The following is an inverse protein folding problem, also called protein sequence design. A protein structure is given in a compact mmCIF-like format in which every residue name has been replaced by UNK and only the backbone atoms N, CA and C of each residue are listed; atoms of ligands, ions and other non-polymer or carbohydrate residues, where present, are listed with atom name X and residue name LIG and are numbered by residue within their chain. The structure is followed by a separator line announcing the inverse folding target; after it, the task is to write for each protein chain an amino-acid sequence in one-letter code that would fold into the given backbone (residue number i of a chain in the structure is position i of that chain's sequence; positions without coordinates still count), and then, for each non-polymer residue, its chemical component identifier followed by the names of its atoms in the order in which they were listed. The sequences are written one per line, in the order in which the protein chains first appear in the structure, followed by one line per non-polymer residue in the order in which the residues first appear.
data_IF_875715138560
#
_entry.id   IF_875715138560
#
_cell.length_a   1.000
_cell.length_b   1.000
_cell.length_c   1.000
_cell.angle_alpha   90.00
_cell.angle_beta   90.00
_cell.angle_gamma   90.00
#
_symmetry.space_group_name_H-M   'P 1'
#
loop_
_entity.id
_entity.type
_entity.pdbx_description
1 polymer ?
#
# COMPACT_ATOMS: atom_id res chain seq x y z
N UNK A 1 -9.11 1.77 21.57
CA UNK A 1 -9.11 0.69 20.47
C UNK A 1 -9.54 1.94 19.36
N UNK A 2 -8.59 1.33 18.32
CA UNK A 2 -8.62 2.68 16.73
C UNK A 2 -10.41 2.49 16.08
N UNK A 3 -11.27 3.09 16.65
CA UNK A 3 -12.25 2.94 15.10
C UNK A 3 -11.61 3.10 13.86
N UNK A 4 -10.72 3.67 13.31
CA UNK A 4 -10.47 4.17 12.11
C UNK A 4 -8.95 3.32 12.01
N UNK A 5 -8.72 2.93 10.84
CA UNK A 5 -7.12 2.42 10.69
C UNK A 5 -6.68 2.72 9.18
N UNK A 6 -5.95 4.13 9.06
CA UNK A 6 -5.67 4.73 7.95
C UNK A 6 -4.02 4.30 7.42
N UNK A 7 -3.56 3.49 8.22
CA UNK A 7 -2.00 3.13 7.57
C UNK A 7 -1.75 1.27 7.78
N UNK A 8 -2.05 0.71 7.01
CA UNK A 8 -1.83 -0.86 6.75
C UNK A 8 -1.47 -1.53 6.02
N UNK A 9 -0.47 -2.32 6.32
CA UNK A 9 0.59 -2.84 5.11
C UNK A 9 0.23 -4.56 4.49
N UNK A 10 -0.40 -4.96 3.53
CA UNK A 10 -0.71 -6.51 3.10
C UNK A 10 0.63 -6.98 2.73
N UNK A 11 0.92 -7.86 2.47
CA UNK A 11 1.48 -8.70 2.08
C UNK A 11 2.07 -8.47 0.73
N UNK A 12 1.58 -7.88 0.42
CA UNK A 12 2.84 -6.94 -1.29
C UNK A 12 3.76 -6.32 -1.07
N UNK A 13 3.61 -5.72 0.16
CA UNK A 13 4.46 -4.49 0.93
C UNK A 13 5.49 -5.74 1.66
N UNK A 14 6.98 -5.00 1.76
CA UNK A 14 8.02 -6.58 1.88
C UNK A 14 7.52 -6.24 3.80
N UNK A 15 7.39 -5.13 4.15
CA UNK A 15 7.36 -4.96 5.41
C UNK A 15 5.48 -5.31 6.15
N UNK A 16 4.74 -5.94 5.55
CA UNK A 16 3.32 -6.81 5.77
C UNK A 16 3.51 -8.15 5.91
N UNK A 17 2.90 -8.89 6.56
CA UNK A 17 2.60 -10.01 7.20
C UNK A 17 1.66 -10.70 6.75
N UNK A 18 0.77 -9.94 6.34
CA UNK A 18 -0.45 -10.59 6.19
C UNK A 18 -1.20 -10.28 4.50
N UNK A 19 -2.20 -11.34 4.35
CA UNK A 19 -2.47 -11.02 3.09
C UNK A 19 -3.86 -10.06 2.70
N UNK A 20 -4.39 -9.59 2.20
CA UNK A 20 -5.42 -8.99 2.16
C UNK A 20 -6.89 -9.35 2.65
N UNK A 21 -6.80 -10.82 2.51
CA UNK A 21 -7.95 -11.57 3.03
C UNK A 21 -7.39 -11.62 4.55
N UNK A 22 -6.78 -12.18 5.22
CA UNK A 22 -6.28 -11.94 6.37
C UNK A 22 -6.29 -10.37 7.45
N UNK A 23 -6.35 -9.80 6.54
CA UNK A 23 -6.45 -8.41 7.11
C UNK A 23 -7.85 -7.95 7.10
N UNK A 24 -8.64 -8.10 6.09
CA UNK A 24 -10.24 -7.93 6.57
C UNK A 24 -10.92 -9.02 7.58
N UNK A 25 -10.40 -10.29 8.22
CA UNK A 25 -10.71 -10.67 9.13
C UNK A 25 -10.20 -9.94 10.31
N UNK A 26 -8.82 -9.61 10.07
CA UNK A 26 -8.22 -9.08 11.51
C UNK A 26 -8.74 -7.65 12.04
N UNK A 27 -9.27 -6.93 10.99
CA UNK A 27 -9.27 -5.67 10.98
C UNK A 27 -11.13 -5.72 11.52
N UNK A 28 -11.72 -6.83 10.93
CA UNK A 28 -13.05 -6.41 11.42
C UNK A 28 -12.71 -7.40 12.97
N UNK A 29 -12.60 -8.30 13.43
CA UNK A 29 -12.36 -9.14 14.54
C UNK A 29 -12.02 -7.90 15.62
N UNK A 30 -11.31 -6.46 15.14
CA UNK A 30 -10.81 -5.59 16.25
C UNK A 30 -11.64 -4.37 16.44
N UNK A 31 -12.93 -4.41 15.08
CA UNK A 31 -14.09 -3.79 15.88
C UNK A 31 -13.60 -2.18 14.80
N UNK A 32 -12.40 -2.08 14.29
CA UNK A 32 -12.44 -1.25 13.11
C UNK A 32 -13.17 -0.65 12.04
N UNK A 33 -14.01 0.36 12.17
CA UNK A 33 -14.77 0.67 11.17
C UNK A 33 -14.60 1.51 9.82
N UNK A 34 -13.43 1.81 9.96
CA UNK A 34 -12.73 2.48 8.21
C UNK A 34 -11.14 2.42 8.38
N UNK A 35 -10.96 1.58 7.42
CA UNK A 35 -9.68 1.16 6.95
C UNK A 35 -9.00 1.55 5.71
N UNK A 36 -7.70 1.50 5.45
CA UNK A 36 -6.84 1.39 4.39
C UNK A 36 -5.53 0.57 4.07
N UNK A 37 -5.32 0.26 3.50
CA UNK A 37 -4.06 -0.49 3.12
C UNK A 37 -3.70 0.35 2.34
N UNK A 38 -2.16 1.00 2.57
CA UNK A 38 -1.47 1.88 1.79
C UNK A 38 0.12 0.85 1.79
N UNK A 39 0.01 0.46 1.14
CA UNK A 39 1.49 -0.54 0.74
C UNK A 39 2.83 0.50 0.25
N UNK A 40 3.46 -0.20 -0.28
CA UNK A 40 4.30 0.59 -0.73
C UNK A 40 4.73 0.72 -1.98
N UNK A 41 4.37 1.59 -3.33
CA UNK A 41 4.42 1.49 -4.41
C UNK A 41 3.77 1.07 -5.29
N UNK A 42 2.67 -0.14 -4.30
CA UNK A 42 2.01 -1.32 -4.89
C UNK A 42 0.14 -0.66 -4.86
N UNK A 43 -0.52 -1.00 -6.09
CA UNK A 43 -1.34 -0.85 -6.40
C UNK A 43 -2.49 -1.74 -6.03
N UNK A 44 -1.76 -3.37 -5.98
CA UNK A 44 -2.93 -4.65 -5.72
C UNK A 44 -3.31 -4.52 -4.93
N UNK A 45 -2.88 -4.71 -3.53
CA UNK A 45 -4.21 -4.41 -2.00
C UNK A 45 -5.06 -3.39 -2.64
N UNK A 46 -5.02 -2.60 -2.84
CA UNK A 46 -6.13 -1.83 -3.38
C UNK A 46 -7.43 -2.10 -4.48
N UNK A 47 -6.66 -3.09 -5.23
CA UNK A 47 -7.98 -3.54 -6.46
C UNK A 47 -7.93 -4.80 -5.70
N UNK A 48 -7.08 -5.84 -5.15
CA UNK A 48 -7.86 -6.87 -4.41
C UNK A 48 -9.10 -6.91 -2.99
N UNK A 49 -9.00 -5.17 -2.49
CA UNK A 49 -10.08 -4.89 -1.52
C UNK A 49 -11.24 -4.95 -2.03
N UNK A 50 -11.27 -4.63 -3.54
CA UNK A 50 -12.62 -4.05 -4.13
C UNK A 50 -13.51 -5.45 -4.24
N UNK A 51 -12.84 -6.91 -4.10
CA UNK A 51 -13.53 -7.99 -4.28
C UNK A 51 -13.95 -8.16 -3.08
N UNK A 52 -13.65 -8.03 -2.02
CA UNK A 52 -13.82 -8.53 -0.97
C UNK A 52 -14.69 -7.10 -0.20
N UNK A 53 -14.92 -6.06 -0.62
CA UNK A 53 -15.74 -4.64 -0.13
C UNK A 53 -16.86 -5.23 0.18
N UNK A 54 -17.42 -6.03 -0.56
CA UNK A 54 -19.20 -6.18 -0.60
C UNK A 54 -19.32 -7.02 0.17
N UNK A 55 -18.88 -7.84 0.99
CA UNK A 55 -18.83 -8.44 2.05
C UNK A 55 -17.95 -8.58 3.61
N UNK A 56 -17.93 -7.07 3.55
CA UNK A 56 -17.40 -6.52 4.63
C UNK A 56 -18.60 -5.23 4.98
N UNK A 57 -18.56 -4.94 6.52
CA UNK A 57 -19.19 -4.13 6.79
C UNK A 57 -18.38 -3.06 7.25
N UNK A 58 -16.95 -2.72 6.85
CA UNK A 58 -16.16 -2.01 6.89
C UNK A 58 -15.78 -1.61 5.84
N UNK A 59 -15.67 0.49 6.09
CA UNK A 59 -15.10 1.14 4.92
C UNK A 59 -14.02 1.09 4.55
N UNK A 60 -13.51 0.35 3.62
CA UNK A 60 -12.32 -0.12 3.05
C UNK A 60 -12.10 1.56 1.89
N UNK A 61 -11.06 2.54 2.28
CA UNK A 61 -11.23 3.73 1.66
C UNK A 61 -9.38 3.28 0.33
N UNK A 62 -9.70 3.33 -0.85
CA UNK A 62 -8.59 2.91 -1.82
C UNK A 62 -7.30 3.50 -1.59
N UNK A 63 -6.33 3.40 -1.52
CA UNK A 63 -5.26 3.99 -0.67
C UNK A 63 -3.65 3.54 -1.52
N UNK A 64 -2.46 3.99 -1.34
CA UNK A 64 -1.20 3.86 -1.75
C UNK A 64 -0.10 4.42 -0.92
N UNK A 65 1.21 3.92 -0.89
CA UNK A 65 2.02 4.53 -0.35
C UNK A 65 3.06 4.83 -1.49
N UNK A 66 2.99 6.51 -1.83
CA UNK A 66 4.10 5.98 -2.99
C UNK A 66 5.60 6.65 -2.09
N UNK A 67 6.69 5.88 -3.51
CA UNK A 67 8.12 6.47 -3.02
C UNK A 67 8.32 7.92 -3.96
N UNK A 68 8.58 9.06 -3.37
CA UNK A 68 9.20 9.84 -3.88
C UNK A 68 10.44 10.50 -3.84
N UNK A 69 11.01 11.49 -4.52
CA UNK A 69 12.62 11.96 -4.26
C UNK A 69 12.32 13.63 -4.23
N UNK A 70 12.45 14.60 -3.11
CA UNK A 70 12.30 16.08 -2.87
C UNK A 70 13.43 16.48 -2.38
N UNK A 71 14.01 17.53 -3.29
CA UNK A 71 15.29 17.70 -2.53
C UNK A 71 16.49 16.61 -1.92
N UNK A 72 16.84 15.70 -3.21
CA UNK A 72 18.30 15.14 -3.11
C UNK A 72 17.04 13.58 -1.45
N UNK A 73 16.16 13.77 -1.63
CA UNK A 73 15.58 13.01 -0.10
C UNK A 73 14.24 11.99 -0.55
N UNK A 74 14.42 10.74 -0.32
CA UNK A 74 13.12 9.81 -0.15
C UNK A 74 12.47 10.52 0.87
N UNK A 75 11.40 10.96 0.08
CA UNK A 75 10.11 11.00 1.09
C UNK A 75 8.84 9.93 0.38
N UNK A 76 7.80 9.74 1.61
CA UNK A 76 6.55 8.77 1.37
C UNK A 76 5.37 9.96 1.20
N UNK A 77 4.72 9.54 0.21
CA UNK A 77 3.36 10.43 0.34
C UNK A 77 2.16 9.44 0.53
N UNK A 78 1.00 9.58 1.46
CA UNK A 78 0.52 8.75 1.38
C UNK A 78 -0.90 9.29 0.03
N UNK A 79 -1.72 8.50 -0.29
CA UNK A 79 -2.88 9.08 -1.52
C UNK A 79 -4.05 8.12 -0.75
N UNK A 80 -4.97 8.56 -1.07
CA UNK A 80 -6.43 8.04 -0.37
C UNK A 80 -7.27 8.57 -0.86
N UNK A 81 -8.50 7.70 -1.41
CA UNK A 81 -9.82 7.66 -2.27
C UNK A 81 -9.01 7.42 -3.87
N UNK A 82 -8.19 7.23 -4.41
CA UNK A 82 -7.29 6.85 -5.52
C UNK A 82 -8.01 6.32 -6.39
N UNK A 83 -8.16 6.69 -7.63
CA UNK A 83 -8.78 5.16 -8.43
C UNK A 83 -7.80 4.07 -8.66
N UNK A 84 -7.97 3.03 -8.31
CA UNK A 84 -6.83 1.68 -8.36
C UNK A 84 -6.37 1.47 -9.79
N UNK A 85 -7.95 1.22 -10.67
CA UNK A 85 -7.27 0.94 -11.99
C UNK A 85 -6.70 1.73 -13.05
N UNK A 86 -6.30 3.27 -12.30
CA UNK A 86 -5.39 4.28 -12.96
C UNK A 86 -4.22 3.69 -13.29
N UNK A 87 -4.01 3.41 -14.91
CA UNK A 87 -2.81 2.84 -15.47
C UNK A 87 -1.87 3.30 -14.94
N UNK A 88 -1.66 4.72 -14.22
CA UNK A 88 -0.37 5.82 -13.86
C UNK A 88 0.38 4.82 -12.52
N UNK A 89 -0.61 4.22 -11.51
CA UNK A 89 0.27 2.99 -10.46
C UNK A 89 0.93 2.01 -11.20
N UNK A 90 0.72 1.33 -12.08
CA UNK A 90 1.36 0.64 -13.03
C UNK A 90 2.73 1.38 -13.53
N UNK A 91 2.61 2.12 -13.76
CA UNK A 91 3.62 2.63 -14.36
C UNK A 91 4.47 3.12 -13.04
N UNK A 92 4.43 3.60 -12.58
CA UNK A 92 4.91 4.08 -11.16
C UNK A 92 5.78 2.65 -10.62
N UNK A 93 4.98 2.02 -9.98
CA UNK A 93 5.67 0.42 -9.60
C UNK A 93 6.97 0.13 -10.13
N UNK A 94 6.53 0.22 -12.10
CA UNK A 94 7.78 -0.17 -12.74
C UNK A 94 8.86 0.96 -12.42
N UNK A 95 8.49 2.08 -12.70
CA UNK A 95 9.54 2.84 -12.51
C UNK A 95 10.32 2.75 -11.42
N UNK A 96 9.49 2.16 -10.02
CA UNK A 96 10.06 2.50 -8.83
C UNK A 96 11.23 1.04 -8.95
N UNK A 97 10.93 -0.17 -9.69
CA UNK A 97 11.52 -0.95 -9.48
C UNK A 97 12.08 -1.01 -10.23
N UNK A 98 12.65 -0.44 -11.62
CA UNK A 98 14.01 0.30 -12.58
C UNK A 98 14.70 1.04 -11.18
N UNK A 99 14.51 2.15 -10.41
CA UNK A 99 15.17 2.59 -9.61
C UNK A 99 16.11 2.09 -8.67
N UNK A 100 15.46 1.23 -8.01
CA UNK A 100 15.88 -0.08 -7.00
C UNK A 100 17.00 -1.03 -7.83
N UNK A 101 16.66 -1.70 -8.62
CA UNK A 101 17.27 -2.14 -9.65
C UNK A 101 18.67 -1.26 -9.96
N UNK A 102 18.63 -0.24 -10.62
CA UNK A 102 19.51 0.47 -11.08
C UNK A 102 20.63 0.85 -10.02
N UNK A 103 20.33 1.13 -8.94
CA UNK A 103 20.60 1.52 -7.61
C UNK A 103 21.52 0.57 -6.81
N UNK A 104 21.04 -0.16 -6.65
CA UNK A 104 21.63 -1.57 -5.81
C UNK A 104 22.75 -2.15 -5.81
N UNK A 105 23.52 -1.66 -7.15
CA UNK A 105 25.00 -1.73 -6.44
C UNK A 105 25.66 -1.16 -6.10
N UNK A 106 25.45 0.42 -6.20
CA UNK A 106 26.05 1.56 -5.23
C UNK A 106 25.84 1.50 -3.82
N UNK A 107 23.98 0.85 -4.14
CA UNK A 107 23.56 0.82 -2.04
C UNK A 107 24.40 -0.02 -1.35
N UNK A 108 24.69 -1.40 -2.12
CA UNK A 108 25.47 -2.30 -1.33
C UNK A 108 27.10 -1.50 -1.14
N UNK A 109 27.33 -1.01 -2.00
CA UNK A 109 28.58 -0.25 -1.62
C UNK A 109 29.11 -0.07 -0.27
N UNK A 110 27.79 0.65 0.33
CA UNK A 110 27.85 1.39 1.65
C UNK A 110 27.05 0.19 2.75
N UNK A 111 26.99 -0.83 2.40
CA UNK A 111 26.82 -1.71 3.79
C UNK A 111 28.26 -2.46 4.37
#
# INVERSE_FOLDING_TARGET
MSVVDLHIHSNYSLDGEYSVLDLFKEVEARGVKVAAIVDHDRIDAAREVEAYRPYSNIMWIPAIECSAIYQNKEIHLLGYGIDPHHSWFDEHYQNIKKAYETSLPLRLQFL
#
